data_IF_182797691052
#
_entry.id   IF_182797691052
#
_cell.length_a   1.000
_cell.length_b   1.000
_cell.length_c   1.000
_cell.angle_alpha   90.00
_cell.angle_beta   90.00
_cell.angle_gamma   90.00
#
_symmetry.space_group_name_H-M   'P 1'
#
loop_
_entity.id
_entity.type
_entity.pdbx_description
1 polymer ?
#
# COMPACT_ATOMS: atom_id res chain seq x y z
N UNK A 1 -2.77 21.72 18.51
CA UNK A 1 -1.27 21.55 18.21
C UNK A 1 -1.45 20.48 16.89
N UNK A 2 -1.69 20.74 15.51
CA UNK A 2 -2.24 20.10 14.29
C UNK A 2 -1.06 19.99 13.77
N UNK A 3 -0.42 18.82 13.81
CA UNK A 3 0.89 18.75 12.77
C UNK A 3 0.16 18.49 11.40
N UNK A 4 0.22 19.51 10.43
CA UNK A 4 0.36 20.04 9.50
C UNK A 4 0.87 18.77 8.36
N UNK A 5 0.35 17.81 7.69
CA UNK A 5 1.05 16.71 7.31
C UNK A 5 0.84 17.47 5.74
N UNK A 6 1.93 18.53 5.33
CA UNK A 6 2.05 19.07 4.26
C UNK A 6 2.83 17.96 3.48
N UNK A 7 2.44 17.20 2.40
CA UNK A 7 3.35 16.54 1.18
C UNK A 7 2.13 15.46 0.84
N UNK A 8 0.80 15.40 0.52
CA UNK A 8 0.05 14.65 -0.51
C UNK A 8 -0.83 15.49 -1.30
N UNK A 9 -0.05 15.11 -2.62
CA UNK A 9 -0.71 15.26 -3.80
C UNK A 9 -2.14 15.06 -3.65
N UNK A 10 -2.58 15.67 -4.31
CA UNK A 10 -4.19 15.97 -4.34
C UNK A 10 -5.25 14.62 -4.87
N UNK A 11 -5.33 13.88 -4.14
CA UNK A 11 -5.64 12.27 -4.20
C UNK A 11 -6.99 12.04 -3.72
N UNK A 12 -8.05 12.66 -3.96
CA UNK A 12 -9.39 12.47 -3.84
C UNK A 12 -10.05 11.26 -3.66
N UNK A 13 -10.58 10.33 -2.19
CA UNK A 13 -10.88 9.39 -1.89
C UNK A 13 -12.55 9.46 -2.92
N UNK A 14 -12.47 10.15 -3.59
CA UNK A 14 -13.64 9.35 -4.84
C UNK A 14 -13.85 10.47 -5.93
N UNK A 15 -13.97 9.95 -6.82
CA UNK A 15 -14.19 10.66 -8.23
C UNK A 15 -15.64 10.20 -8.79
N UNK A 16 -15.91 11.53 -9.20
CA UNK A 16 -17.22 11.71 -9.69
C UNK A 16 -16.95 10.88 -11.71
N UNK A 17 -17.68 10.06 -11.67
CA UNK A 17 -18.31 9.48 -13.06
C UNK A 17 -19.17 9.66 -13.47
N UNK A 18 -19.10 9.34 -15.07
CA UNK A 18 -20.17 9.51 -15.82
C UNK A 18 -20.67 7.78 -16.22
N UNK A 19 -21.88 7.25 -15.63
CA UNK A 19 -22.00 5.58 -16.04
C UNK A 19 -23.69 5.58 -16.49
N UNK A 20 -23.59 4.86 -16.41
CA UNK A 20 -25.50 4.20 -16.87
C UNK A 20 -26.05 3.57 -16.30
N UNK A 21 -27.04 3.38 -15.32
CA UNK A 21 -27.86 3.03 -14.45
C UNK A 21 -28.84 2.25 -15.09
N UNK A 22 -28.91 0.98 -14.26
CA UNK A 22 -29.93 -0.28 -15.08
C UNK A 22 -31.37 0.74 -15.39
N UNK A 23 -31.65 1.31 -14.54
CA UNK A 23 -32.84 2.19 -14.80
C UNK A 23 -33.17 2.81 -15.99
N UNK A 24 -32.15 3.50 -16.73
CA UNK A 24 -31.67 4.37 -17.64
C UNK A 24 -30.80 4.33 -18.36
N UNK A 25 -30.70 3.56 -19.64
CA UNK A 25 -29.34 2.88 -20.02
C UNK A 25 -29.05 4.46 -21.36
N UNK A 26 -30.40 4.70 -21.63
CA UNK A 26 -29.86 6.08 -22.79
C UNK A 26 -29.64 7.18 -22.53
N UNK A 27 -29.90 7.66 -20.91
CA UNK A 27 -29.28 8.85 -20.47
C UNK A 27 -27.99 8.42 -19.49
N UNK A 28 -27.08 9.09 -19.43
CA UNK A 28 -25.91 8.96 -18.61
C UNK A 28 -25.81 9.69 -17.35
N UNK A 29 -26.04 9.17 -16.21
CA UNK A 29 -25.93 10.07 -15.30
C UNK A 29 -24.50 10.18 -14.26
N UNK A 30 -24.42 11.45 -13.40
CA UNK A 30 -22.94 11.52 -13.03
C UNK A 30 -23.20 10.56 -11.30
N UNK A 31 -22.08 9.96 -10.77
CA UNK A 31 -22.05 9.61 -9.65
C UNK A 31 -20.62 9.32 -9.31
N UNK A 32 -20.84 9.57 -7.40
CA UNK A 32 -19.45 9.43 -6.64
C UNK A 32 -19.14 8.00 -6.64
N UNK A 33 -17.63 7.59 -7.13
CA UNK A 33 -17.24 6.13 -6.75
C UNK A 33 -15.81 6.50 -6.36
N UNK A 34 -15.90 5.78 -5.23
CA UNK A 34 -14.96 5.70 -3.95
C UNK A 34 -13.23 5.18 -5.14
N UNK A 35 -12.63 5.83 -5.02
CA UNK A 35 -11.08 5.48 -5.44
C UNK A 35 -10.44 4.75 -4.88
N UNK A 36 -9.94 3.65 -5.75
CA UNK A 36 -8.62 2.48 -4.82
C UNK A 36 -7.26 2.72 -5.81
N UNK A 37 -6.40 2.97 -5.20
CA UNK A 37 -5.15 2.70 -5.50
C UNK A 37 -4.32 1.08 -4.69
N UNK A 38 -3.16 1.25 -5.58
CA UNK A 38 -2.36 0.26 -5.43
C UNK A 38 -1.34 0.40 -4.32
N UNK A 39 -1.16 0.34 -2.91
CA UNK A 39 -0.38 0.78 -2.21
C UNK A 39 0.40 -0.27 -1.28
N UNK A 40 1.80 0.17 -1.87
CA UNK A 40 2.84 -1.21 -1.70
C UNK A 40 4.27 -0.66 0.00
N UNK A 41 3.52 -1.69 0.90
CA UNK A 41 4.29 -1.80 2.31
C UNK A 41 5.54 -2.37 1.76
N UNK A 42 6.54 -1.13 2.49
CA UNK A 42 8.20 -1.26 2.36
C UNK A 42 8.68 -1.33 3.53
N UNK A 43 9.28 -2.19 3.90
CA UNK A 43 9.92 -2.70 5.64
C UNK A 43 11.27 -2.68 4.95
N UNK A 44 11.62 -1.45 5.45
CA UNK A 44 13.58 -1.46 5.40
C UNK A 44 14.18 -1.34 3.87
N UNK A 45 12.78 -0.84 3.03
CA UNK A 45 13.67 -1.39 1.63
C UNK A 45 13.18 -2.37 1.19
N UNK A 46 12.59 -3.50 1.82
CA UNK A 46 11.68 -4.35 1.09
C UNK A 46 10.50 -4.47 0.89
N UNK A 47 10.23 -4.29 -0.52
CA UNK A 47 8.58 -4.56 -0.17
C UNK A 47 8.14 -5.92 -0.08
N UNK A 48 6.92 -5.99 0.52
CA UNK A 48 6.35 -7.05 1.55
C UNK A 48 5.12 -7.48 1.15
N UNK A 49 4.48 -6.68 0.66
CA UNK A 49 2.93 -6.85 0.00
C UNK A 49 2.46 -5.41 -0.76
N UNK A 50 1.20 -5.38 -1.67
CA UNK A 50 0.62 -4.48 -2.28
C UNK A 50 -0.80 -4.49 -1.83
N UNK A 51 -1.62 -3.69 -1.65
CA UNK A 51 -2.83 -3.64 -1.21
C UNK A 51 -3.24 -2.57 -1.89
N UNK A 52 -5.11 -3.13 -2.58
CA UNK A 52 -5.75 -1.75 -2.85
C UNK A 52 -6.58 -1.44 -2.00
N UNK A 53 -6.13 -0.12 -1.56
CA UNK A 53 -6.72 0.65 -0.81
C UNK A 53 -7.02 2.34 -0.72
N UNK A 54 -7.59 2.68 -0.70
CA UNK A 54 -8.54 4.20 -0.75
C UNK A 54 -6.74 5.20 0.01
N UNK A 55 -6.47 6.19 -1.35
CA UNK A 55 -5.59 6.40 -0.79
C UNK A 55 -5.85 7.75 0.23
N UNK A 56 -5.84 7.59 1.19
CA UNK A 56 -5.80 8.36 2.46
C UNK A 56 -5.86 7.56 3.75
N UNK A 57 -4.68 8.05 4.92
CA UNK A 57 -4.34 7.76 6.54
C UNK A 57 -3.73 6.41 6.11
N UNK A 58 -3.00 6.59 4.85
CA UNK A 58 -1.97 5.15 4.49
C UNK A 58 -0.87 4.89 5.67
N UNK A 59 -0.73 6.12 6.69
CA UNK A 59 0.05 5.77 8.09
C UNK A 59 -0.25 4.74 8.72
N UNK A 60 -1.95 4.92 9.21
CA UNK A 60 -2.73 4.51 9.67
C UNK A 60 -3.20 2.72 9.85
N UNK A 61 -3.35 3.10 8.31
CA UNK A 61 -3.32 1.59 7.44
C UNK A 61 -1.90 0.77 7.35
N UNK A 62 -0.94 0.96 7.21
CA UNK A 62 0.00 0.50 7.15
C UNK A 62 0.87 0.07 9.34
N UNK A 63 0.30 0.82 9.89
CA UNK A 63 0.63 0.66 11.23
C UNK A 63 -0.33 -0.39 11.71
N UNK A 64 -1.70 -0.51 11.51
CA UNK A 64 -2.64 -1.57 11.33
C UNK A 64 -2.15 -2.47 10.74
N UNK A 65 -2.05 -2.92 9.77
CA UNK A 65 -1.60 -3.61 8.92
C UNK A 65 -0.32 -4.29 9.79
N UNK A 66 0.68 -3.73 9.98
CA UNK A 66 1.70 -4.43 10.56
C UNK A 66 1.26 -5.64 11.79
N UNK A 67 0.62 -4.06 13.36
CA UNK A 67 0.21 -4.73 13.89
C UNK A 67 -0.92 -6.19 13.61
N UNK A 68 -1.95 -6.33 13.00
CA UNK A 68 -2.57 -7.37 12.52
C UNK A 68 -2.02 -8.71 12.30
N UNK A 69 -0.89 -8.38 11.60
CA UNK A 69 0.27 -9.40 10.85
C UNK A 69 1.16 -10.22 11.72
N UNK A 70 0.68 -9.05 12.65
CA UNK A 70 2.40 -9.47 13.92
C UNK A 70 3.59 -9.23 13.61
N UNK A 71 3.68 -8.15 12.89
CA UNK A 71 4.83 -7.64 11.87
C UNK A 71 6.21 -7.11 13.16
N UNK A 72 4.63 -6.50 13.75
CA UNK A 72 5.26 -5.55 15.08
C UNK A 72 4.04 -5.60 16.19
N UNK A 73 4.82 -5.71 17.59
CA UNK A 73 3.90 -6.06 18.42
C UNK A 73 3.22 -4.63 19.47
N UNK A 74 4.32 -3.88 19.05
CA UNK A 74 4.54 -2.10 19.86
C UNK A 74 4.35 -1.43 18.54
N UNK A 75 3.63 -0.11 18.63
CA UNK A 75 4.16 1.18 17.52
C UNK A 75 5.27 1.37 18.09
N UNK A 76 5.92 1.27 18.97
CA UNK A 76 7.44 1.95 19.14
C UNK A 76 8.60 1.11 18.37
N UNK A 77 8.43 -0.12 17.80
CA UNK A 77 8.74 -1.16 16.71
C UNK A 77 9.34 -0.23 15.87
N UNK A 78 8.46 1.16 15.25
CA UNK A 78 8.69 1.89 13.91
C UNK A 78 9.17 3.27 14.15
N UNK A 79 9.71 2.88 13.28
CA UNK A 79 11.31 4.10 14.11
C UNK A 79 10.31 5.83 12.54
N UNK A 80 10.15 5.37 11.67
CA UNK A 80 9.86 6.31 10.68
C UNK A 80 8.34 5.36 9.60
N UNK A 81 7.38 6.91 9.22
CA UNK A 81 6.95 6.32 8.17
C UNK A 81 7.06 7.17 7.42
N UNK A 82 7.14 7.33 5.93
CA UNK A 82 6.89 8.08 5.10
C UNK A 82 6.24 7.37 3.35
N UNK A 83 5.04 8.24 3.08
CA UNK A 83 4.24 8.28 1.95
C UNK A 83 4.72 8.60 0.64
N UNK A 84 5.26 7.80 -0.42
CA UNK A 84 6.37 8.12 -1.07
C UNK A 84 5.09 7.67 -2.49
N UNK A 85 5.14 8.49 -3.33
CA UNK A 85 3.91 8.46 -4.84
C UNK A 85 5.15 7.03 -5.65
N UNK A 86 4.68 6.68 -6.45
CA UNK A 86 5.35 5.99 -7.14
C UNK A 86 4.93 4.98 -8.53
N UNK A 87 5.83 4.60 -9.36
CA UNK A 87 5.20 3.96 -10.77
C UNK A 87 4.33 4.27 -11.13
N UNK A 88 3.05 3.21 -10.11
CA UNK A 88 2.05 2.58 -10.24
C UNK A 88 0.74 2.81 -9.47
N UNK A 89 1.46 4.01 -8.31
CA UNK A 89 0.47 3.82 -6.67
C UNK A 89 1.42 4.91 -6.02
N UNK A 90 0.91 4.18 -4.62
CA UNK A 90 1.44 4.76 -3.41
C UNK A 90 2.43 4.19 -3.20
N UNK A 91 3.49 4.28 -1.76
CA UNK A 91 4.60 3.11 -0.92
C UNK A 91 4.04 3.59 0.13
N UNK A 92 4.36 3.03 1.03
CA UNK A 92 4.44 3.29 2.30
C UNK A 92 5.92 2.80 2.96
N UNK A 93 7.45 3.53 2.90
CA UNK A 93 8.37 3.09 3.60
C UNK A 93 7.79 3.26 4.98
N UNK A 94 8.59 2.35 5.69
CA UNK A 94 8.18 1.64 6.93
C UNK A 94 9.70 1.63 7.57
N UNK A 95 10.30 2.03 8.58
CA UNK A 95 11.65 2.02 9.32
C UNK A 95 11.09 1.10 10.68
N UNK A 96 11.51 -0.06 10.21
CA UNK A 96 11.67 -0.89 11.95
C UNK A 96 12.96 -1.11 12.14
N UNK A 97 12.63 -1.38 13.40
CA UNK A 97 13.59 -1.98 14.39
C UNK A 97 14.47 -3.08 13.91
N UNK A 98 15.46 -3.89 13.69
CA UNK A 98 16.41 -4.75 13.83
C UNK A 98 16.12 -5.92 14.04
N UNK A 99 15.43 -6.07 15.09
CA UNK A 99 14.99 -7.29 15.89
C UNK A 99 13.71 -7.85 15.04
N UNK A 100 12.53 -7.00 14.71
CA UNK A 100 11.55 -7.39 13.97
C UNK A 100 11.95 -7.45 12.67
N UNK A 101 12.89 -7.24 11.97
CA UNK A 101 13.52 -7.44 10.13
C UNK A 101 13.84 -8.50 10.49
N UNK A 102 14.41 -8.94 10.87
CA UNK A 102 14.93 -10.55 11.33
C UNK A 102 13.85 -11.54 11.25
N UNK A 103 12.84 -11.38 12.04
CA UNK A 103 11.53 -12.33 12.33
C UNK A 103 10.70 -12.44 10.97
N UNK A 104 10.83 -11.31 10.24
CA UNK A 104 10.27 -11.01 8.86
C UNK A 104 10.42 -11.99 7.91
N UNK A 105 12.44 -11.76 8.28
CA UNK A 105 13.04 -12.44 7.32
C UNK A 105 12.99 -14.08 7.04
N UNK A 106 12.86 -14.45 8.55
CA UNK A 106 12.82 -16.00 8.56
C UNK A 106 11.30 -16.26 8.24
N UNK A 107 10.35 -15.85 9.28
CA UNK A 107 8.77 -15.48 8.30
C UNK A 107 8.81 -16.06 6.68
N UNK A 108 9.71 -15.64 5.81
CA UNK A 108 9.73 -15.16 4.42
C UNK A 108 10.13 -16.15 4.25
N UNK A 109 11.26 -16.99 4.91
CA UNK A 109 12.31 -17.92 4.84
C UNK A 109 11.25 -19.23 4.55
N UNK A 110 10.05 -19.27 5.86
CA UNK A 110 9.36 -20.82 6.17
C UNK A 110 8.24 -20.54 4.92
N UNK A 111 7.59 -19.12 4.37
CA UNK A 111 6.87 -19.07 3.81
C UNK A 111 7.13 -19.35 1.83
N UNK A 112 8.63 -19.23 1.15
CA UNK A 112 9.54 -19.23 0.42
C UNK A 112 9.30 -20.89 -0.02
N UNK A 113 8.35 -21.92 0.39
CA UNK A 113 8.32 -22.72 -0.14
C UNK A 113 7.42 -22.88 -1.40
N UNK A 114 6.32 -22.31 -0.86
CA UNK A 114 5.29 -22.18 -2.07
C UNK A 114 4.69 -20.85 -2.66
N UNK A 115 4.78 -20.85 -3.77
CA UNK A 115 4.52 -19.55 -4.77
C UNK A 115 5.50 -18.08 -4.92
N UNK A 116 6.63 -18.63 -5.52
CA UNK A 116 7.38 -17.36 -6.16
C UNK A 116 6.37 -16.96 -7.93
N UNK A 117 5.52 -16.22 -7.29
CA UNK A 117 6.19 -15.25 -8.35
C UNK A 117 7.07 -14.97 -9.18
N UNK A 118 7.36 -15.72 -10.14
CA UNK A 118 8.42 -15.46 -11.04
C UNK A 118 8.19 -14.03 -11.86
N UNK A 119 8.74 -12.59 -11.64
CA UNK A 119 8.94 -11.62 -12.45
C UNK A 119 9.73 -11.99 -13.49
N UNK A 120 9.32 -12.15 -14.86
CA UNK A 120 9.69 -12.79 -15.81
C UNK A 120 10.85 -11.59 -15.92
N UNK A 121 12.31 -12.37 -15.82
CA UNK A 121 13.47 -11.63 -16.03
C UNK A 121 13.71 -12.47 -17.50
N UNK A 122 12.99 -11.31 -18.35
CA UNK A 122 13.76 -11.50 -20.21
C UNK A 122 15.27 -11.43 -20.27
N UNK A 123 15.83 -11.76 -19.97
CA UNK A 123 17.38 -12.03 -20.51
C UNK A 123 17.34 -11.47 -22.11
N UNK A 124 17.99 -10.34 -22.03
CA UNK A 124 18.15 -9.27 -23.74
C UNK A 124 19.51 -9.80 -23.74
N UNK A 125 20.16 -10.98 -24.28
CA UNK A 125 21.34 -10.99 -24.67
C UNK A 125 21.39 -10.10 -25.74
N UNK A 126 22.31 -9.50 -26.27
CA UNK A 126 23.16 -8.58 -27.14
C UNK A 126 23.91 -7.89 -26.43
#
# INVERSE_FOLDING_TARGET
MSEEVLNVTNFTTSRQLTLWKRENLQHPQRDDVAEEVPVALVYNGISHVVMMASPKDLTHFAMGFSLSEGIIESPRDIFGMDVVPSCNGLEVQIELSSRRFMGLKERRRALAGENRLRCLRRRATQ
#
